data_IF_640083756848
#
_entry.id   IF_640083756848
#
_cell.length_a   1.000
_cell.length_b   1.000
_cell.length_c   1.000
_cell.angle_alpha   90.00
_cell.angle_beta   90.00
_cell.angle_gamma   90.00
#
_symmetry.space_group_name_H-M   'P 1'
#
loop_
_entity.id
_entity.type
_entity.pdbx_description
1 polymer ?
#
# COMPACT_ATOMS: atom_id res chain seq x y z
N UNK A 1 -3.41 10.14 -1.91
CA UNK A 1 -1.78 10.26 -1.66
C UNK A 1 -1.18 9.77 -3.46
N UNK A 2 0.20 10.64 -3.63
CA UNK A 2 0.51 10.91 -5.17
C UNK A 2 1.27 9.20 -4.39
N UNK A 3 1.72 8.04 -6.13
CA UNK A 3 2.83 7.69 -5.71
C UNK A 3 3.73 7.73 -4.86
N UNK A 4 4.39 8.66 -4.86
CA UNK A 4 5.66 9.16 -4.28
C UNK A 4 5.33 9.40 -2.69
N UNK A 5 4.17 9.91 -2.01
CA UNK A 5 3.99 9.99 -0.67
C UNK A 5 3.28 8.85 -0.50
N UNK A 6 2.61 7.99 -1.60
CA UNK A 6 2.39 6.24 -0.82
C UNK A 6 3.87 5.40 -0.58
N UNK A 7 5.07 6.05 -1.41
CA UNK A 7 6.22 5.06 -1.06
C UNK A 7 6.77 5.50 0.00
N UNK A 8 6.99 6.33 0.22
CA UNK A 8 7.58 7.55 1.20
C UNK A 8 6.73 6.82 2.69
N UNK A 9 5.44 6.75 3.17
CA UNK A 9 5.05 6.57 3.88
C UNK A 9 4.99 5.03 4.58
N UNK A 10 5.22 3.96 3.33
CA UNK A 10 5.46 2.63 3.40
C UNK A 10 6.50 2.21 3.74
N UNK A 11 7.84 2.93 2.99
CA UNK A 11 9.12 2.86 3.76
C UNK A 11 9.45 3.47 4.80
N UNK A 12 8.79 4.35 5.39
CA UNK A 12 8.74 4.94 6.75
C UNK A 12 7.83 4.06 7.31
N UNK A 13 7.44 3.12 7.48
CA UNK A 13 6.70 2.20 8.16
C UNK A 13 5.39 2.49 8.59
N UNK A 14 4.52 3.70 7.97
CA UNK A 14 3.29 3.70 8.27
C UNK A 14 2.37 2.93 7.65
N UNK A 15 1.32 2.82 8.01
CA UNK A 15 0.28 2.14 7.70
C UNK A 15 -0.40 2.64 6.84
N UNK A 16 -0.20 2.43 5.51
CA UNK A 16 -0.89 2.51 4.23
C UNK A 16 -1.90 1.95 3.78
N UNK A 17 -2.91 2.31 3.44
CA UNK A 17 -4.00 1.43 2.95
C UNK A 17 -5.22 2.17 2.28
N UNK A 18 -6.45 1.25 1.03
CA UNK A 18 -6.73 1.43 0.18
C UNK A 18 -7.94 0.70 0.07
N UNK A 19 -8.56 1.93 -0.21
CA UNK A 19 -10.45 1.93 -0.07
C UNK A 19 -11.05 1.44 1.16
N UNK A 20 -10.32 0.64 1.86
CA UNK A 20 -10.72 0.29 3.58
C UNK A 20 -9.40 -0.05 3.81
N UNK A 21 -9.58 -0.03 5.20
CA UNK A 21 -8.88 -1.01 6.53
C UNK A 21 -8.22 -2.34 5.85
N UNK A 22 -9.45 -3.26 5.06
CA UNK A 22 -8.99 -4.14 4.53
C UNK A 22 -7.87 -4.34 3.94
N UNK A 23 -7.60 -3.56 2.99
CA UNK A 23 -6.27 -3.22 2.10
C UNK A 23 -5.34 -2.71 2.28
N UNK A 24 -3.92 -3.41 2.72
CA UNK A 24 -2.91 -2.82 3.24
C UNK A 24 -1.55 -2.96 1.84
N UNK A 25 -0.85 -1.66 1.62
CA UNK A 25 0.45 -1.07 1.12
C UNK A 25 1.68 -1.67 1.69
N UNK A 26 2.22 -2.32 1.09
CA UNK A 26 3.59 -3.05 1.90
C UNK A 26 4.30 -2.85 0.74
N UNK A 27 5.87 -3.24 1.08
CA UNK A 27 6.98 -3.00 0.09
C UNK A 27 7.42 -4.84 0.35
N UNK A 28 7.75 -5.90 -0.47
CA UNK A 28 8.09 -6.98 -0.42
C UNK A 28 9.43 -6.87 -0.12
N UNK A 29 10.17 -7.98 -0.04
CA UNK A 29 11.67 -8.22 0.30
C UNK A 29 12.44 -8.34 -1.34
N UNK A 30 11.87 -8.00 -2.40
CA UNK A 30 12.08 -7.41 -3.40
C UNK A 30 12.12 -6.31 -4.19
N UNK A 31 11.58 -5.26 -3.26
CA UNK A 31 11.29 -4.49 -3.37
C UNK A 31 10.04 -3.82 -4.04
N UNK A 32 8.46 -4.63 -4.35
CA UNK A 32 7.84 -4.35 -4.91
C UNK A 32 6.80 -4.03 -4.06
N UNK A 33 5.94 -2.99 -4.34
CA UNK A 33 5.02 -2.52 -3.30
C UNK A 33 3.58 -3.06 -4.25
N UNK A 34 2.69 -3.64 -3.02
CA UNK A 34 1.99 -4.25 -3.56
C UNK A 34 0.44 -3.87 -2.56
N UNK A 35 -0.86 -3.91 -3.31
CA UNK A 35 -1.64 -3.98 -2.61
C UNK A 35 -2.57 -4.95 -2.25
N UNK A 36 -2.11 -5.60 -0.64
CA UNK A 36 -2.61 -6.59 -0.37
C UNK A 36 -4.04 -6.86 0.57
N UNK A 37 -4.94 -7.68 0.55
CA UNK A 37 -6.31 -7.78 1.05
C UNK A 37 -6.18 -8.82 2.02
N UNK A 38 -5.88 -8.57 3.54
CA UNK A 38 -5.65 -9.39 4.63
C UNK A 38 -6.59 -10.35 4.91
N UNK A 39 -8.04 -10.28 4.96
CA UNK A 39 -8.70 -11.08 4.94
C UNK A 39 -8.10 -12.88 4.15
N UNK A 40 -7.58 -12.59 3.03
CA UNK A 40 -6.92 -14.01 2.11
C UNK A 40 -6.32 -13.97 1.59
N UNK A 41 -5.26 -12.48 1.92
CA UNK A 41 -4.09 -13.04 0.76
C UNK A 41 -3.58 -12.16 -0.26
N UNK A 42 -4.52 -12.04 -1.28
CA UNK A 42 -5.20 -11.78 -2.64
C UNK A 42 -4.49 -10.59 -3.09
N UNK A 43 -3.18 -10.01 -3.55
CA UNK A 43 -2.35 -9.31 -3.76
C UNK A 43 -2.34 -8.77 -4.67
N UNK A 44 -2.14 -7.44 -5.43
CA UNK A 44 -1.95 -6.62 -6.60
C UNK A 44 -0.88 -5.57 -6.68
N UNK A 45 -0.33 -4.94 -7.59
CA UNK A 45 0.91 -4.55 -7.56
C UNK A 45 0.31 -3.20 -7.34
N UNK A 46 0.80 -2.34 -6.72
CA UNK A 46 0.28 -0.92 -6.04
C UNK A 46 0.28 0.15 -7.95
N UNK A 47 1.03 -0.18 -8.80
CA UNK A 47 1.35 0.33 -9.99
C UNK A 47 0.33 -0.78 -11.26
N UNK A 48 0.45 -0.33 -12.42
CA UNK A 48 0.54 -1.15 -13.51
C UNK A 48 1.73 -1.79 -13.62
N UNK A 49 1.77 -2.77 -14.58
CA UNK A 49 2.90 -3.49 -15.49
C UNK A 49 4.60 -2.15 -15.47
N UNK A 50 3.85 -1.57 -15.70
CA UNK A 50 5.01 -0.49 -15.70
C UNK A 50 6.12 0.66 -15.16
N UNK A 51 4.90 0.45 -13.91
CA UNK A 51 5.37 1.21 -12.48
C UNK A 51 5.13 2.61 -12.81
N UNK A 52 4.70 3.20 -13.54
CA UNK A 52 3.67 4.90 -13.54
C UNK A 52 2.65 4.98 -13.16
N UNK A 53 1.59 4.26 -12.93
CA UNK A 53 -0.12 4.61 -12.91
C UNK A 53 -0.20 3.41 -11.36
N UNK A 54 -0.72 4.40 -11.01
CA UNK A 54 -1.65 3.48 -9.34
C UNK A 54 -2.23 2.83 -9.93
N UNK A 55 -2.47 1.45 -9.25
CA UNK A 55 -3.99 0.57 -9.57
C UNK A 55 -4.87 1.07 -8.31
N UNK A 56 -5.98 1.84 -9.00
CA UNK A 56 -6.41 2.91 -7.70
C UNK A 56 -6.21 4.16 -8.08
N UNK A 57 -7.52 5.16 -7.15
CA UNK A 57 -7.46 6.80 -7.83
C UNK A 57 -6.78 6.80 -6.25
N UNK A 58 -5.70 7.88 -6.91
CA UNK A 58 -5.28 8.62 -5.54
C UNK A 58 -5.83 9.58 -3.95
N UNK A 59 -7.68 9.34 -4.05
CA UNK A 59 -8.28 9.55 -3.09
C UNK A 59 -8.50 8.87 -2.27
N UNK A 60 -8.55 7.01 -2.96
CA UNK A 60 -8.58 6.42 -1.96
C UNK A 60 -7.42 5.68 -1.28
N UNK A 61 -6.47 6.35 -1.55
CA UNK A 61 -5.28 5.92 -0.40
C UNK A 61 -5.16 6.84 0.98
N UNK A 62 -4.87 6.54 1.66
CA UNK A 62 -4.97 6.39 3.04
C UNK A 62 -3.98 6.25 3.93
N UNK A 63 -3.57 7.26 4.90
CA UNK A 63 -2.80 6.91 6.02
C UNK A 63 -3.21 6.91 7.49
N UNK A 64 -3.22 5.63 8.05
CA UNK A 64 -3.36 5.41 9.61
C UNK A 64 -2.64 5.51 10.53
N UNK A 65 -2.91 5.96 11.89
CA UNK A 65 -1.93 5.87 12.72
C UNK A 65 -1.92 4.92 13.84
N UNK A 66 -2.36 3.63 13.05
CA UNK A 66 -2.14 1.99 13.23
C UNK A 66 -0.85 1.60 13.09
N UNK A 67 -0.02 2.11 13.95
CA UNK A 67 1.35 1.71 14.22
C UNK A 67 0.93 -0.21 14.55
N UNK A 68 1.56 -0.73 13.79
CA UNK A 68 1.16 -2.24 13.45
C UNK A 68 2.53 -2.39 14.38
N UNK A 69 2.40 -3.15 15.78
CA UNK A 69 3.64 -3.64 16.58
C UNK A 69 3.37 -5.31 15.88
N UNK A 70 4.86 -5.21 15.64
CA UNK A 70 5.01 -6.64 14.94
C UNK A 70 4.99 -7.57 16.40
N UNK A 71 4.30 -8.53 16.37
CA UNK A 71 4.06 -9.29 17.12
C UNK A 71 4.68 -10.69 16.01
#
# INVERSE_FOLDING_TARGET
MTLVEIRTAVDAGNGVYWMNNGYVVTRDCLGKYLITFTRNGSAIGLTNRDGTRLNGRPEEFFITDSAKVLQ
#
